data_IF_502795540923
#
_entry.id   IF_502795540923
#
_cell.length_a   1.000
_cell.length_b   1.000
_cell.length_c   1.000
_cell.angle_alpha   90.00
_cell.angle_beta   90.00
_cell.angle_gamma   90.00
#
_symmetry.space_group_name_H-M   'P 1'
#
loop_
_entity.id
_entity.type
_entity.pdbx_description
1 polymer ?
2 non-polymer ?
3 non-polymer ?
4 non-polymer ?
5 water ?
#
# COMPACT_ATOMS: atom_id res chain seq x y z
N UNK A 5 -5.62 7.34 -22.28
CA UNK A 5 -4.75 7.56 -21.13
C UNK A 5 -4.17 8.97 -21.19
N UNK A 6 -4.95 9.95 -20.74
CA UNK A 6 -4.50 11.33 -20.62
C UNK A 6 -3.86 11.50 -19.25
N UNK A 7 -2.56 11.72 -19.22
CA UNK A 7 -1.79 11.78 -17.98
C UNK A 7 -1.64 13.22 -17.54
N UNK A 8 -1.74 13.45 -16.22
CA UNK A 8 -1.62 14.77 -15.65
C UNK A 8 -0.86 14.69 -14.34
N UNK A 9 0.00 15.68 -14.11
CA UNK A 9 0.75 15.76 -12.87
C UNK A 9 -0.05 16.60 -11.87
N UNK A 10 -0.36 16.02 -10.72
CA UNK A 10 -1.17 16.67 -9.70
C UNK A 10 -0.34 17.36 -8.63
N UNK A 11 0.88 16.91 -8.38
CA UNK A 11 1.73 17.48 -7.35
C UNK A 11 3.16 17.05 -7.60
N UNK A 12 4.09 17.92 -7.22
CA UNK A 12 5.52 17.72 -7.37
C UNK A 12 6.21 18.06 -6.05
N UNK A 13 7.52 17.81 -5.99
CA UNK A 13 8.31 18.11 -4.81
C UNK A 13 7.79 17.34 -3.59
N UNK A 14 7.26 16.14 -3.81
CA UNK A 14 6.88 15.25 -2.72
C UNK A 14 8.09 14.40 -2.33
N UNK A 15 8.24 14.11 -1.04
CA UNK A 15 9.45 13.46 -0.51
C UNK A 15 9.15 11.97 -0.37
N UNK A 16 9.27 11.26 -1.50
CA UNK A 16 8.97 9.85 -1.69
C UNK A 16 7.49 9.59 -1.40
N UNK A 17 6.62 10.00 -2.31
CA UNK A 17 5.19 9.77 -2.11
C UNK A 17 4.83 8.28 -2.14
N UNK A 18 3.81 7.94 -1.37
CA UNK A 18 3.29 6.57 -1.29
C UNK A 18 1.88 6.64 -0.69
N UNK A 19 1.27 5.45 -0.54
CA UNK A 19 -0.03 5.28 0.10
C UNK A 19 -1.08 6.30 -0.26
N UNK A 20 -1.35 6.49 -1.56
CA UNK A 20 -2.42 7.45 -1.92
C UNK A 20 -3.78 6.91 -1.55
N UNK A 21 -4.61 7.79 -0.98
CA UNK A 21 -6.01 7.51 -0.69
C UNK A 21 -6.83 8.63 -1.33
N UNK A 22 -7.68 8.27 -2.29
CA UNK A 22 -8.35 9.26 -3.14
C UNK A 22 -9.73 9.44 -2.53
N UNK A 23 -9.99 10.63 -2.05
CA UNK A 23 -11.22 10.95 -1.35
C UNK A 23 -12.35 11.10 -2.35
N UNK A 24 -13.59 11.12 -1.88
CA UNK A 24 -14.72 11.30 -2.82
C UNK A 24 -14.67 12.57 -3.64
N UNK A 25 -14.15 13.68 -3.08
CA UNK A 25 -14.06 14.94 -3.80
C UNK A 25 -12.89 15.03 -4.75
N UNK A 26 -12.09 13.97 -4.86
CA UNK A 26 -10.93 13.96 -5.71
C UNK A 26 -9.66 14.50 -5.08
N UNK A 27 -9.72 14.98 -3.85
CA UNK A 27 -8.50 15.25 -3.11
C UNK A 27 -7.82 13.91 -2.75
N UNK A 28 -6.48 13.97 -2.57
CA UNK A 28 -5.69 12.78 -2.27
C UNK A 28 -4.94 13.00 -0.97
N UNK A 29 -5.10 12.09 -0.03
CA UNK A 29 -4.27 12.06 1.18
C UNK A 29 -3.24 10.97 0.96
N UNK A 30 -1.97 11.29 1.15
CA UNK A 30 -0.91 10.33 0.89
C UNK A 30 0.21 10.52 1.89
N UNK A 31 1.15 9.55 1.90
CA UNK A 31 2.29 9.63 2.80
C UNK A 31 3.48 10.09 2.01
N UNK A 32 4.36 10.86 2.66
CA UNK A 32 5.70 11.18 2.17
C UNK A 32 6.66 10.47 3.11
N UNK A 33 7.23 9.36 2.64
CA UNK A 33 8.01 8.53 3.54
C UNK A 33 9.22 9.31 4.04
N UNK A 34 9.91 10.00 3.13
CA UNK A 34 11.16 10.68 3.47
C UNK A 34 10.92 11.93 4.32
N UNK A 35 9.78 12.60 4.13
CA UNK A 35 9.44 13.77 4.96
C UNK A 35 8.65 13.39 6.19
N UNK A 36 8.35 12.10 6.37
CA UNK A 36 7.68 11.58 7.55
C UNK A 36 6.39 12.33 7.87
N UNK A 37 5.50 12.37 6.89
CA UNK A 37 4.27 13.12 7.10
C UNK A 37 3.17 12.57 6.22
N UNK A 38 1.95 12.92 6.60
CA UNK A 38 0.73 12.66 5.84
C UNK A 38 0.33 14.00 5.22
N UNK A 39 0.11 14.01 3.90
CA UNK A 39 -0.10 15.23 3.13
C UNK A 39 -1.39 15.15 2.32
N UNK A 40 -2.10 16.27 2.23
CA UNK A 40 -3.33 16.37 1.45
C UNK A 40 -3.06 17.19 0.21
N UNK A 41 -3.42 16.65 -0.95
CA UNK A 41 -3.24 17.32 -2.23
C UNK A 41 -4.64 17.59 -2.78
N UNK A 42 -4.92 18.81 -3.07
CA UNK A 42 -6.22 19.25 -3.55
C UNK A 42 -6.21 19.39 -5.06
N UNK A 43 -7.38 19.27 -5.70
CA UNK A 43 -7.41 19.42 -7.16
C UNK A 43 -7.13 20.84 -7.65
N UNK A 44 -7.30 21.87 -6.81
CA UNK A 44 -6.90 23.21 -7.24
C UNK A 44 -5.39 23.43 -7.14
N UNK A 45 -4.60 22.37 -6.91
CA UNK A 45 -3.16 22.42 -6.90
C UNK A 45 -2.54 22.53 -5.51
N UNK A 46 -3.25 23.15 -4.57
CA UNK A 46 -2.70 23.38 -3.24
C UNK A 46 -2.43 22.06 -2.52
N UNK A 47 -1.48 22.13 -1.58
CA UNK A 47 -1.12 21.00 -0.73
C UNK A 47 -1.10 21.47 0.72
N UNK A 48 -1.48 20.58 1.64
CA UNK A 48 -1.37 20.89 3.07
C UNK A 48 -0.85 19.64 3.78
N UNK A 49 -0.05 19.86 4.81
CA UNK A 49 0.43 18.77 5.64
C UNK A 49 -0.65 18.49 6.67
N UNK A 50 -1.15 17.25 6.68
CA UNK A 50 -2.20 16.86 7.62
C UNK A 50 -1.60 16.54 8.99
N UNK A 51 -0.47 15.84 9.00
CA UNK A 51 0.12 15.37 10.24
C UNK A 51 1.57 14.98 9.99
N UNK A 52 2.40 15.16 11.01
CA UNK A 52 3.73 14.58 11.02
C UNK A 52 3.63 13.19 11.64
N UNK A 53 4.25 12.20 11.00
CA UNK A 53 4.17 10.82 11.44
C UNK A 53 5.61 10.31 11.52
N UNK A 54 6.25 10.41 12.68
CA UNK A 54 7.67 10.07 12.76
C UNK A 54 7.96 8.64 12.34
N UNK A 55 9.09 8.47 11.66
CA UNK A 55 9.52 7.14 11.29
C UNK A 55 9.52 6.91 9.80
N UNK A 56 8.67 6.00 9.35
CA UNK A 56 8.53 5.71 7.93
C UNK A 56 7.11 5.38 7.51
N UNK A 57 6.23 6.39 7.57
CA UNK A 57 4.86 6.18 7.06
C UNK A 57 4.88 5.71 5.61
N UNK A 58 4.30 4.53 5.37
CA UNK A 58 4.52 3.79 4.12
C UNK A 58 3.25 3.49 3.34
N UNK A 59 2.11 3.32 4.01
CA UNK A 59 0.87 3.04 3.34
C UNK A 59 -0.26 3.59 4.20
N UNK A 60 -1.39 3.83 3.55
CA UNK A 60 -2.52 4.46 4.22
C UNK A 60 -3.82 3.88 3.72
N UNK A 61 -4.82 3.91 4.61
CA UNK A 61 -6.17 3.50 4.26
C UNK A 61 -7.15 4.12 5.24
N UNK A 62 -8.24 4.66 4.70
CA UNK A 62 -9.27 5.23 5.56
C UNK A 62 -10.04 4.13 6.28
N UNK A 63 -10.26 4.34 7.57
CA UNK A 63 -10.89 3.35 8.39
C UNK A 63 -12.34 3.65 8.71
N UNK A 64 -12.98 2.66 9.35
CA UNK A 64 -14.41 2.81 9.69
C UNK A 64 -14.66 3.91 10.71
N UNK A 65 -13.65 4.31 11.45
CA UNK A 65 -13.78 5.40 12.39
C UNK A 65 -13.52 6.75 11.73
N UNK A 66 -13.31 6.79 10.43
CA UNK A 66 -12.98 8.01 9.74
C UNK A 66 -11.56 8.50 9.94
N UNK A 67 -10.72 7.73 10.59
CA UNK A 67 -9.33 8.09 10.75
C UNK A 67 -8.50 7.38 9.68
N UNK A 68 -7.31 7.89 9.43
CA UNK A 68 -6.42 7.33 8.41
C UNK A 68 -5.46 6.37 9.09
N UNK A 69 -5.56 5.09 8.72
CA UNK A 69 -4.67 4.07 9.26
C UNK A 69 -3.41 4.06 8.41
N UNK A 70 -2.26 3.86 9.07
CA UNK A 70 -0.91 4.00 8.51
C UNK A 70 -0.12 2.75 8.83
N UNK A 71 0.57 2.21 7.83
CA UNK A 71 1.67 1.28 8.02
C UNK A 71 2.93 2.11 8.20
N UNK A 72 3.57 2.00 9.35
CA UNK A 72 4.82 2.71 9.61
C UNK A 72 5.94 1.69 9.59
N UNK A 73 6.87 1.81 8.62
CA UNK A 73 7.94 0.83 8.52
C UNK A 73 9.09 1.12 9.46
N UNK A 74 8.99 2.17 10.28
CA UNK A 74 10.00 2.47 11.27
C UNK A 74 11.11 3.37 10.80
N UNK A 75 11.21 3.64 9.51
CA UNK A 75 12.23 4.49 8.96
C UNK A 75 13.16 3.72 8.04
N UNK A 76 13.63 4.40 7.01
CA UNK A 76 14.66 3.90 6.11
C UNK A 76 15.93 4.76 6.23
N UNK A 77 16.97 4.38 5.48
CA UNK A 77 18.13 5.22 5.29
C UNK A 77 18.23 5.71 3.85
N UNK A 78 18.25 7.02 3.66
CA UNK A 78 18.14 7.61 2.33
C UNK A 78 19.48 8.07 1.75
N UNK A 86 16.72 7.86 -2.75
CA UNK A 86 16.31 6.45 -2.79
C UNK A 86 16.53 5.77 -1.43
N UNK A 87 15.51 5.08 -0.92
CA UNK A 87 15.63 4.45 0.40
C UNK A 87 16.64 3.30 0.38
N UNK A 88 17.09 2.96 1.57
CA UNK A 88 18.00 1.86 1.79
C UNK A 88 17.86 1.33 3.20
N UNK A 89 18.74 0.42 3.56
CA UNK A 89 18.70 -0.19 4.89
C UNK A 89 18.87 0.88 5.96
N UNK A 90 18.03 0.91 7.00
CA UNK A 90 18.17 1.95 8.01
C UNK A 90 19.37 1.70 8.91
N UNK A 91 20.27 2.68 8.99
CA UNK A 91 21.25 2.66 10.06
C UNK A 91 20.51 2.51 11.39
N UNK A 92 21.14 1.90 12.40
CA UNK A 92 20.39 1.61 13.65
C UNK A 92 19.56 2.79 14.17
N UNK A 93 20.13 4.00 14.18
CA UNK A 93 19.45 5.14 14.79
C UNK A 93 18.26 5.62 13.96
N UNK A 94 18.24 5.36 12.65
CA UNK A 94 17.17 5.81 11.78
C UNK A 94 15.94 4.90 11.86
N UNK A 95 15.98 3.81 12.62
CA UNK A 95 14.89 2.86 12.76
C UNK A 95 14.31 2.94 14.18
N UNK A 96 12.99 3.15 14.27
CA UNK A 96 12.32 3.26 15.56
C UNK A 96 11.31 2.14 15.80
N UNK A 97 11.29 1.12 14.95
CA UNK A 97 10.35 0.02 15.12
C UNK A 97 9.13 0.17 14.24
N UNK A 98 8.68 -0.92 13.65
CA UNK A 98 7.49 -0.85 12.82
C UNK A 98 6.24 -0.82 13.64
N UNK A 99 5.18 -0.23 13.08
CA UNK A 99 3.92 -0.15 13.80
C UNK A 99 2.76 0.06 12.86
N UNK A 100 1.56 -0.15 13.41
CA UNK A 100 0.31 0.28 12.81
C UNK A 100 -0.17 1.47 13.61
N UNK A 101 -0.50 2.56 12.91
CA UNK A 101 -0.91 3.81 13.53
C UNK A 101 -2.19 4.33 12.90
N UNK A 102 -2.72 5.39 13.52
CA UNK A 102 -4.01 5.97 13.17
C UNK A 102 -3.86 7.47 13.30
N UNK A 103 -4.32 8.22 12.31
CA UNK A 103 -4.21 9.68 12.33
C UNK A 103 -5.59 10.32 12.21
N UNK A 104 -5.87 11.26 13.10
CA UNK A 104 -7.07 12.09 12.99
C UNK A 104 -6.84 13.15 11.91
N UNK A 105 -7.65 13.10 10.87
CA UNK A 105 -7.50 13.97 9.71
C UNK A 105 -7.95 15.39 9.99
N UNK A 106 -8.36 15.68 11.22
CA UNK A 106 -8.85 16.99 11.66
C UNK A 106 -7.95 17.65 12.68
N UNK A 107 -7.35 16.87 13.58
CA UNK A 107 -6.41 17.38 14.57
C UNK A 107 -4.96 17.04 14.28
N UNK A 108 -4.70 16.03 13.43
CA UNK A 108 -3.37 15.54 13.22
C UNK A 108 -2.84 14.63 14.30
N UNK A 109 -3.65 14.31 15.31
CA UNK A 109 -3.21 13.42 16.38
C UNK A 109 -2.87 12.05 15.82
N UNK A 110 -1.68 11.54 16.17
CA UNK A 110 -1.23 10.22 15.75
C UNK A 110 -1.20 9.32 16.98
N UNK A 111 -1.83 8.15 16.86
CA UNK A 111 -1.86 7.16 17.92
C UNK A 111 -1.28 5.87 17.35
N UNK A 112 -0.39 5.25 18.11
CA UNK A 112 0.14 3.95 17.77
C UNK A 112 -0.80 2.88 18.30
N UNK A 113 -1.14 1.91 17.45
CA UNK A 113 -2.08 0.86 17.79
C UNK A 113 -1.41 -0.47 18.10
N UNK A 114 -0.53 -0.92 17.20
CA UNK A 114 0.18 -2.17 17.36
C UNK A 114 1.64 -1.97 17.00
N UNK A 115 2.53 -2.53 17.81
CA UNK A 115 3.93 -2.57 17.41
C UNK A 115 4.51 -3.99 17.46
N UNK A 116 3.66 -4.98 17.71
CA UNK A 116 4.08 -6.37 17.83
C UNK A 116 2.89 -7.25 17.51
N UNK A 117 3.18 -8.49 17.18
CA UNK A 117 2.17 -9.55 17.06
C UNK A 117 2.66 -10.71 17.91
N UNK A 118 1.87 -11.11 18.91
CA UNK A 118 2.37 -12.05 19.89
C UNK A 118 3.63 -11.48 20.52
N UNK A 119 4.67 -12.32 20.62
CA UNK A 119 5.92 -11.89 21.21
C UNK A 119 6.91 -11.36 20.17
N UNK A 120 6.43 -11.00 18.97
CA UNK A 120 7.31 -10.61 17.87
C UNK A 120 7.05 -9.17 17.44
N UNK A 121 8.03 -8.29 17.58
CA UNK A 121 7.87 -6.94 17.04
C UNK A 121 7.59 -6.94 15.54
N UNK A 122 6.72 -6.03 15.10
CA UNK A 122 6.55 -5.73 13.69
C UNK A 122 7.83 -5.09 13.14
N UNK A 123 8.19 -5.46 11.92
CA UNK A 123 9.48 -5.01 11.39
C UNK A 123 9.26 -3.82 10.47
N UNK A 124 8.66 -4.05 9.31
CA UNK A 124 8.49 -3.01 8.34
C UNK A 124 7.13 -3.04 7.66
N UNK A 125 6.07 -2.76 8.42
CA UNK A 125 4.74 -2.68 7.81
C UNK A 125 4.74 -1.79 6.58
N UNK A 126 4.00 -2.23 5.55
CA UNK A 126 4.13 -1.59 4.24
C UNK A 126 2.82 -1.05 3.65
N UNK A 127 1.85 -1.90 3.43
CA UNK A 127 0.56 -1.44 2.91
C UNK A 127 -0.58 -2.23 3.54
N UNK A 128 -1.81 -1.76 3.32
CA UNK A 128 -2.95 -2.27 4.09
C UNK A 128 -4.27 -2.08 3.34
N UNK A 129 -5.26 -2.84 3.78
CA UNK A 129 -6.58 -2.84 3.14
C UNK A 129 -7.60 -3.33 4.15
N UNK A 130 -8.74 -2.63 4.24
CA UNK A 130 -9.82 -3.02 5.12
C UNK A 130 -10.78 -3.96 4.43
N UNK A 131 -11.26 -5.00 5.16
CA UNK A 131 -12.38 -5.80 4.68
C UNK A 131 -13.68 -5.13 5.11
N UNK A 132 -14.81 -5.66 4.64
CA UNK A 132 -16.09 -4.97 4.84
C UNK A 132 -16.56 -5.01 6.28
N UNK A 133 -15.96 -5.81 7.15
CA UNK A 133 -16.31 -5.81 8.55
C UNK A 133 -15.43 -4.88 9.39
N UNK A 134 -14.50 -4.18 8.76
CA UNK A 134 -13.57 -3.34 9.47
C UNK A 134 -12.29 -4.02 9.92
N UNK A 135 -12.13 -5.29 9.59
CA UNK A 135 -10.82 -5.93 9.77
C UNK A 135 -9.77 -5.40 8.83
N UNK A 136 -8.52 -5.44 9.27
CA UNK A 136 -7.45 -4.75 8.56
C UNK A 136 -6.32 -5.71 8.22
N UNK A 137 -6.09 -5.89 6.92
CA UNK A 137 -4.98 -6.69 6.41
C UNK A 137 -3.79 -5.78 6.19
N UNK A 138 -2.58 -6.26 6.49
CA UNK A 138 -1.42 -5.46 6.14
C UNK A 138 -0.22 -6.36 5.89
N UNK A 139 0.68 -5.85 5.08
CA UNK A 139 1.92 -6.54 4.78
C UNK A 139 3.07 -6.02 5.63
N UNK A 140 4.09 -6.88 5.76
CA UNK A 140 5.35 -6.56 6.40
C UNK A 140 6.42 -6.88 5.37
N UNK A 141 7.09 -5.85 4.89
CA UNK A 141 8.22 -6.00 4.00
C UNK A 141 9.47 -6.47 4.71
N UNK A 142 9.53 -6.36 6.03
CA UNK A 142 10.74 -6.61 6.77
C UNK A 142 11.74 -5.48 6.62
N UNK A 143 12.84 -5.57 7.39
CA UNK A 143 13.93 -4.62 7.29
C UNK A 143 15.18 -5.34 6.75
N UNK A 144 15.98 -4.60 6.02
CA UNK A 144 17.32 -5.01 5.61
C UNK A 144 18.32 -4.55 6.64
N UNK A 145 19.21 -5.45 7.04
CA UNK A 145 20.37 -5.15 7.84
C UNK A 145 21.63 -5.43 7.01
N UNK A 146 22.78 -5.27 7.64
CA UNK A 146 24.03 -5.25 6.89
C UNK A 146 24.21 -6.53 6.08
N UNK A 147 23.94 -7.67 6.69
CA UNK A 147 24.28 -8.96 6.09
C UNK A 147 23.09 -9.91 6.04
N UNK A 148 21.90 -9.45 6.41
CA UNK A 148 20.74 -10.31 6.35
C UNK A 148 19.52 -9.42 6.25
N UNK A 149 18.36 -10.05 6.13
CA UNK A 149 17.11 -9.36 5.89
C UNK A 149 15.98 -10.18 6.48
N UNK A 150 14.92 -9.48 6.91
CA UNK A 150 13.74 -10.18 7.37
C UNK A 150 13.00 -10.85 6.22
N UNK A 151 12.29 -11.93 6.57
CA UNK A 151 11.30 -12.49 5.65
C UNK A 151 10.04 -11.62 5.62
N UNK A 152 9.25 -11.83 4.58
CA UNK A 152 7.96 -11.15 4.45
C UNK A 152 6.85 -11.82 5.23
N UNK A 153 5.78 -11.05 5.44
CA UNK A 153 4.64 -11.52 6.22
C UNK A 153 3.39 -10.71 5.89
N UNK A 154 2.26 -11.30 6.24
CA UNK A 154 0.99 -10.59 6.19
C UNK A 154 0.22 -10.90 7.47
N UNK A 155 -0.48 -9.88 7.94
CA UNK A 155 -1.18 -9.86 9.23
C UNK A 155 -2.61 -9.42 8.98
N UNK A 156 -3.47 -9.81 9.90
CA UNK A 156 -4.85 -9.33 9.95
C UNK A 156 -5.18 -8.91 11.37
N UNK A 157 -5.70 -7.70 11.49
CA UNK A 157 -6.21 -7.14 12.73
C UNK A 157 -7.73 -7.30 12.71
N UNK A 158 -8.25 -7.95 13.75
CA UNK A 158 -9.66 -8.25 13.88
C UNK A 158 -10.49 -6.96 13.98
N UNK A 159 -11.71 -6.99 13.48
CA UNK A 159 -12.61 -5.83 13.63
C UNK A 159 -12.65 -5.30 15.05
N UNK A 160 -12.63 -3.98 15.18
CA UNK A 160 -12.58 -3.37 16.48
C UNK A 160 -11.17 -3.14 16.98
N UNK A 161 -10.17 -3.66 16.26
CA UNK A 161 -8.76 -3.54 16.65
C UNK A 161 -8.51 -4.26 17.98
N UNK A 162 -9.10 -5.44 18.10
CA UNK A 162 -9.06 -6.23 19.31
C UNK A 162 -7.85 -7.15 19.40
N UNK A 163 -7.44 -7.72 18.27
CA UNK A 163 -6.40 -8.73 18.23
C UNK A 163 -5.74 -8.66 16.86
N UNK A 164 -4.42 -8.91 16.84
CA UNK A 164 -3.64 -8.99 15.61
C UNK A 164 -3.19 -10.44 15.48
N UNK A 165 -3.23 -10.96 14.26
CA UNK A 165 -2.89 -12.34 13.98
C UNK A 165 -1.97 -12.40 12.76
N UNK A 166 -1.06 -13.38 12.79
CA UNK A 166 -0.21 -13.68 11.65
C UNK A 166 -0.96 -14.62 10.73
N UNK A 167 -1.13 -14.22 9.48
CA UNK A 167 -1.75 -15.07 8.47
C UNK A 167 -0.80 -15.69 7.45
N UNK A 168 0.23 -14.97 7.05
CA UNK A 168 1.27 -15.45 6.13
C UNK A 168 2.63 -15.09 6.70
N UNK A 169 3.57 -16.03 6.60
CA UNK A 169 4.90 -15.76 7.13
C UNK A 169 5.91 -16.62 6.39
N UNK A 170 7.02 -16.00 6.04
CA UNK A 170 8.14 -16.71 5.47
C UNK A 170 8.26 -16.65 3.97
N UNK A 171 7.56 -15.71 3.34
CA UNK A 171 7.81 -15.41 1.94
C UNK A 171 8.99 -14.43 1.85
N UNK A 172 9.41 -14.08 0.62
CA UNK A 172 10.28 -12.92 0.47
C UNK A 172 9.46 -11.68 0.83
N UNK A 173 10.07 -10.51 0.95
CA UNK A 173 9.32 -9.32 1.38
C UNK A 173 8.03 -9.05 0.61
N UNK A 174 6.95 -8.77 1.38
CA UNK A 174 5.63 -8.49 0.84
C UNK A 174 5.29 -7.00 0.93
N UNK A 175 4.59 -6.51 -0.07
CA UNK A 175 4.46 -5.10 -0.31
C UNK A 175 2.99 -4.76 -0.56
N UNK A 176 2.55 -4.76 -1.80
CA UNK A 176 1.15 -4.47 -2.06
C UNK A 176 0.24 -5.53 -1.49
N UNK A 177 -0.98 -5.11 -1.12
CA UNK A 177 -1.99 -6.06 -0.63
C UNK A 177 -3.37 -5.56 -1.04
N UNK A 178 -4.21 -6.49 -1.48
CA UNK A 178 -5.60 -6.15 -1.73
C UNK A 178 -6.51 -7.34 -1.57
N UNK A 179 -7.82 -7.05 -1.64
CA UNK A 179 -8.85 -8.07 -1.63
C UNK A 179 -9.56 -8.16 -2.97
N UNK A 180 -9.96 -9.38 -3.35
CA UNK A 180 -10.85 -9.55 -4.48
C UNK A 180 -12.19 -8.82 -4.23
N UNK A 181 -12.95 -8.56 -5.29
CA UNK A 181 -14.26 -7.92 -5.10
C UNK A 181 -15.15 -8.63 -4.09
N UNK A 182 -15.21 -9.97 -4.15
CA UNK A 182 -16.01 -10.74 -3.21
C UNK A 182 -15.31 -10.94 -1.87
N UNK A 183 -14.07 -10.49 -1.76
CA UNK A 183 -13.24 -10.54 -0.55
C UNK A 183 -12.96 -11.97 -0.09
N UNK A 184 -13.11 -12.95 -0.98
CA UNK A 184 -12.76 -14.34 -0.69
C UNK A 184 -11.31 -14.69 -1.01
N UNK A 185 -10.58 -13.73 -1.57
CA UNK A 185 -9.16 -13.90 -1.91
C UNK A 185 -8.39 -12.65 -1.50
N UNK A 186 -7.23 -12.84 -0.87
CA UNK A 186 -6.31 -11.76 -0.55
C UNK A 186 -5.12 -11.92 -1.47
N UNK A 187 -4.67 -10.80 -2.02
CA UNK A 187 -3.49 -10.74 -2.87
C UNK A 187 -2.36 -10.01 -2.16
N UNK A 188 -1.13 -10.50 -2.36
CA UNK A 188 0.05 -9.86 -1.77
C UNK A 188 1.13 -9.90 -2.83
N UNK A 189 1.75 -8.76 -3.07
CA UNK A 189 2.84 -8.65 -4.04
C UNK A 189 4.19 -8.90 -3.37
N UNK A 190 4.98 -9.79 -3.95
CA UNK A 190 6.29 -10.14 -3.42
C UNK A 190 7.32 -9.30 -4.19
N UNK A 191 8.01 -8.41 -3.48
CA UNK A 191 8.76 -7.36 -4.16
C UNK A 191 9.89 -7.86 -5.05
N UNK A 192 10.90 -8.55 -4.53
CA UNK A 192 12.09 -8.80 -5.38
C UNK A 192 11.85 -9.75 -6.52
N UNK A 193 10.83 -10.61 -6.43
CA UNK A 193 10.59 -11.61 -7.45
C UNK A 193 9.61 -11.14 -8.51
N UNK A 194 8.91 -10.04 -8.28
CA UNK A 194 7.87 -9.65 -9.22
C UNK A 194 6.79 -10.71 -9.33
N UNK A 195 6.44 -11.35 -8.22
CA UNK A 195 5.38 -12.36 -8.18
C UNK A 195 4.19 -11.80 -7.41
N UNK A 196 3.01 -12.07 -7.92
CA UNK A 196 1.76 -11.76 -7.21
C UNK A 196 1.21 -13.05 -6.63
N UNK A 197 1.01 -13.07 -5.30
CA UNK A 197 0.55 -14.24 -4.60
C UNK A 197 -0.94 -14.10 -4.28
N UNK A 198 -1.67 -15.21 -4.38
CA UNK A 198 -3.10 -15.22 -4.04
C UNK A 198 -3.33 -16.19 -2.89
N UNK A 199 -4.14 -15.75 -1.92
CA UNK A 199 -4.44 -16.56 -0.73
C UNK A 199 -5.94 -16.68 -0.59
N UNK A 200 -6.43 -17.92 -0.60
CA UNK A 200 -7.86 -18.14 -0.39
C UNK A 200 -8.21 -17.88 1.07
N UNK A 201 -9.35 -17.27 1.30
CA UNK A 201 -9.84 -17.03 2.65
C UNK A 201 -11.03 -17.94 2.93
N UNK A 202 -10.98 -18.66 4.04
CA UNK A 202 -12.12 -19.44 4.49
C UNK A 202 -13.20 -18.57 5.11
N UNK A 203 -12.80 -17.39 5.58
CA UNK A 203 -13.69 -16.40 6.14
C UNK A 203 -12.90 -15.13 6.37
N UNK A 204 -13.58 -14.05 6.76
CA UNK A 204 -12.86 -12.80 7.00
C UNK A 204 -11.65 -13.02 7.91
N UNK A 205 -10.50 -12.51 7.47
CA UNK A 205 -9.26 -12.52 8.23
C UNK A 205 -8.54 -13.84 8.33
N UNK A 206 -8.93 -14.87 7.58
CA UNK A 206 -8.43 -16.23 7.81
C UNK A 206 -8.03 -16.86 6.48
N UNK A 207 -6.75 -17.08 6.28
CA UNK A 207 -6.26 -17.78 5.09
C UNK A 207 -6.42 -19.27 5.31
N UNK A 208 -6.92 -19.98 4.30
CA UNK A 208 -6.86 -21.44 4.28
C UNK A 208 -5.75 -21.93 3.35
N UNK A 209 -5.01 -23.00 3.67
CA UNK A 209 -3.95 -23.45 2.75
C UNK A 209 -4.47 -23.94 1.40
N UNK A 218 0.81 -21.51 2.07
CA UNK A 218 -0.58 -21.15 2.35
C UNK A 218 -1.29 -20.53 1.15
N UNK A 219 -0.52 -20.15 0.14
CA UNK A 219 -1.08 -19.58 -1.06
C UNK A 219 -0.26 -19.95 -2.28
N UNK A 220 -0.52 -19.30 -3.41
CA UNK A 220 0.29 -19.60 -4.58
C UNK A 220 0.58 -18.34 -5.40
N UNK A 221 1.71 -18.33 -6.10
CA UNK A 221 2.02 -17.25 -7.04
C UNK A 221 1.25 -17.48 -8.33
N UNK A 222 0.42 -16.53 -8.71
CA UNK A 222 -0.38 -16.67 -9.92
C UNK A 222 0.27 -15.95 -11.09
N UNK A 223 1.23 -15.07 -10.85
CA UNK A 223 1.90 -14.38 -11.95
C UNK A 223 3.32 -14.09 -11.51
N UNK A 224 4.28 -14.38 -12.37
CA UNK A 224 5.65 -13.98 -12.14
C UNK A 224 6.18 -13.30 -13.38
N UNK A 225 6.54 -12.03 -13.23
CA UNK A 225 7.00 -11.27 -14.38
C UNK A 225 8.40 -11.74 -14.74
N UNK A 226 8.77 -11.51 -15.98
CA UNK A 226 10.08 -11.92 -16.42
C UNK A 226 11.11 -10.84 -16.20
N UNK A 227 12.34 -11.15 -16.60
CA UNK A 227 13.34 -10.11 -16.66
C UNK A 227 13.77 -9.66 -15.29
N UNK A 228 13.92 -8.34 -15.14
CA UNK A 228 14.43 -7.72 -13.91
C UNK A 228 13.36 -6.69 -13.58
N UNK A 229 12.32 -7.15 -12.92
CA UNK A 229 11.15 -6.34 -12.58
C UNK A 229 10.76 -6.69 -11.15
N UNK A 230 10.35 -5.69 -10.37
CA UNK A 230 10.01 -5.89 -8.97
C UNK A 230 8.68 -5.23 -8.73
N UNK A 231 7.99 -5.70 -7.72
CA UNK A 231 6.65 -5.21 -7.41
C UNK A 231 6.65 -4.34 -6.17
N UNK A 232 5.78 -3.32 -6.18
CA UNK A 232 5.55 -2.47 -5.00
C UNK A 232 4.09 -2.65 -4.62
N UNK A 233 3.32 -1.58 -4.52
CA UNK A 233 1.94 -1.62 -4.03
C UNK A 233 0.95 -1.84 -5.16
N UNK A 234 -0.35 -1.97 -4.81
CA UNK A 234 -1.33 -2.40 -5.80
C UNK A 234 -2.71 -1.84 -5.48
N UNK A 235 -3.62 -1.97 -6.47
CA UNK A 235 -5.04 -1.68 -6.28
C UNK A 235 -5.82 -2.63 -7.16
N UNK A 236 -6.97 -3.03 -6.70
CA UNK A 236 -7.81 -4.00 -7.40
C UNK A 236 -8.89 -3.27 -8.19
N UNK A 237 -9.21 -3.79 -9.39
CA UNK A 237 -10.28 -3.29 -10.24
C UNK A 237 -11.62 -3.97 -9.91
N UNK A 238 -12.72 -3.30 -10.27
CA UNK A 238 -14.03 -3.92 -10.08
C UNK A 238 -14.13 -5.23 -10.82
N UNK A 239 -13.38 -5.37 -11.93
CA UNK A 239 -13.35 -6.60 -12.69
C UNK A 239 -12.69 -7.74 -11.95
N UNK A 240 -11.94 -7.45 -10.90
CA UNK A 240 -11.11 -8.42 -10.22
C UNK A 240 -9.64 -8.37 -10.61
N UNK A 241 -9.29 -7.65 -11.67
CA UNK A 241 -7.88 -7.53 -12.03
C UNK A 241 -7.13 -6.80 -10.92
N UNK A 242 -5.87 -7.17 -10.76
CA UNK A 242 -4.98 -6.58 -9.77
C UNK A 242 -3.96 -5.75 -10.51
N UNK A 243 -3.90 -4.47 -10.18
CA UNK A 243 -3.03 -3.49 -10.83
C UNK A 243 -1.84 -3.22 -9.91
N UNK A 244 -0.64 -3.67 -10.31
CA UNK A 244 0.49 -3.64 -9.41
C UNK A 244 1.56 -2.68 -9.94
N UNK A 245 1.97 -1.75 -9.09
CA UNK A 245 3.08 -0.86 -9.39
C UNK A 245 4.35 -1.69 -9.57
N UNK A 246 5.03 -1.47 -10.68
CA UNK A 246 6.15 -2.30 -11.12
C UNK A 246 7.40 -1.44 -11.18
N UNK A 247 8.35 -1.77 -10.30
CA UNK A 247 9.62 -1.10 -10.22
C UNK A 247 10.58 -1.63 -11.29
N UNK A 248 11.60 -0.81 -11.59
CA UNK A 248 12.65 -1.08 -12.57
C UNK A 248 12.10 -0.84 -13.97
N UNK A 249 11.04 -1.56 -14.35
CA UNK A 249 10.46 -1.30 -15.66
C UNK A 249 9.50 -0.12 -15.68
N UNK A 250 9.04 0.35 -14.52
CA UNK A 250 8.30 1.59 -14.43
C UNK A 250 6.94 1.56 -15.08
N UNK A 251 6.01 0.79 -14.54
CA UNK A 251 4.71 0.63 -15.18
C UNK A 251 3.72 0.14 -14.15
N UNK A 252 2.47 0.01 -14.57
CA UNK A 252 1.45 -0.68 -13.80
C UNK A 252 1.19 -2.00 -14.51
N UNK A 253 1.40 -3.11 -13.81
CA UNK A 253 1.12 -4.44 -14.36
C UNK A 253 -0.30 -4.85 -13.97
N UNK A 254 -1.13 -5.09 -14.96
CA UNK A 254 -2.52 -5.48 -14.73
C UNK A 254 -2.60 -7.00 -14.88
N UNK A 255 -2.98 -7.67 -13.80
CA UNK A 255 -2.98 -9.13 -13.71
C UNK A 255 -4.40 -9.61 -13.50
N UNK A 256 -4.84 -10.56 -14.33
CA UNK A 256 -6.17 -11.10 -14.22
C UNK A 256 -6.26 -12.05 -13.02
N UNK A 257 -7.45 -12.28 -12.49
CA UNK A 257 -7.58 -13.22 -11.36
C UNK A 257 -6.93 -14.57 -11.62
N UNK A 258 -6.90 -15.03 -12.86
CA UNK A 258 -6.27 -16.30 -13.22
C UNK A 258 -4.77 -16.15 -13.47
N UNK A 259 -4.21 -14.97 -13.21
CA UNK A 259 -2.78 -14.78 -13.33
C UNK A 259 -2.30 -14.26 -14.66
N UNK A 260 -3.17 -14.14 -15.64
CA UNK A 260 -2.75 -13.64 -16.95
C UNK A 260 -2.29 -12.19 -16.82
N UNK A 261 -1.15 -11.89 -17.42
CA UNK A 261 -0.68 -10.52 -17.54
C UNK A 261 -1.50 -9.85 -18.64
N UNK A 262 -2.44 -9.01 -18.25
CA UNK A 262 -3.35 -8.37 -19.21
C UNK A 262 -2.62 -7.27 -19.98
N UNK A 263 -1.84 -6.45 -19.29
CA UNK A 263 -1.18 -5.30 -19.93
C UNK A 263 -0.22 -4.65 -18.94
N UNK A 264 0.70 -3.85 -19.47
CA UNK A 264 1.64 -3.08 -18.67
C UNK A 264 1.58 -1.64 -19.17
N UNK A 265 1.21 -0.73 -18.27
CA UNK A 265 0.99 0.67 -18.62
C UNK A 265 2.21 1.47 -18.15
N UNK A 266 3.01 2.00 -19.06
CA UNK A 266 4.20 2.74 -18.61
C UNK A 266 3.83 4.04 -17.92
N UNK A 267 4.67 4.43 -16.96
CA UNK A 267 4.43 5.62 -16.16
C UNK A 267 5.53 6.66 -16.26
N UNK A 268 6.71 6.30 -16.77
CA UNK A 268 7.81 7.22 -16.90
C UNK A 268 8.78 7.27 -15.75
N UNK A 269 8.57 6.46 -14.70
CA UNK A 269 9.42 6.48 -13.51
C UNK A 269 9.73 5.04 -13.13
N UNK A 270 11.03 4.70 -13.09
CA UNK A 270 11.42 3.36 -12.68
C UNK A 270 11.02 3.05 -11.25
N UNK A 271 10.81 4.08 -10.41
CA UNK A 271 10.36 3.91 -9.03
C UNK A 271 8.88 4.26 -8.91
N UNK A 272 8.02 3.56 -9.65
CA UNK A 272 6.57 3.64 -9.53
C UNK A 272 6.15 2.76 -8.37
N UNK A 273 5.40 3.32 -7.39
CA UNK A 273 5.26 2.61 -6.14
C UNK A 273 3.83 2.24 -5.78
N UNK A 274 2.83 3.01 -6.21
CA UNK A 274 1.48 2.72 -5.76
C UNK A 274 0.48 3.30 -6.75
N UNK A 275 -0.76 2.80 -6.63
CA UNK A 275 -1.87 3.20 -7.48
C UNK A 275 -3.13 3.10 -6.63
N UNK A 276 -4.07 3.99 -6.89
CA UNK A 276 -5.36 4.04 -6.21
C UNK A 276 -6.38 4.61 -7.19
N UNK A 277 -7.63 4.13 -7.09
CA UNK A 277 -8.66 4.56 -8.02
C UNK A 277 -9.61 5.58 -7.41
N UNK A 278 -9.98 6.54 -8.22
CA UNK A 278 -10.92 7.53 -7.78
C UNK A 278 -11.52 8.25 -8.95
N UNK A 279 -12.19 9.36 -8.63
CA UNK A 279 -12.83 10.15 -9.66
C UNK A 279 -14.16 9.54 -10.09
N UNK A 280 -14.80 10.12 -11.11
CA UNK A 280 -16.06 9.55 -11.61
C UNK A 280 -15.91 8.09 -12.01
N UNK A 281 -16.83 7.26 -11.50
CA UNK A 281 -16.89 5.82 -11.73
C UNK A 281 -15.61 5.11 -11.30
N UNK A 282 -14.76 5.75 -10.49
CA UNK A 282 -13.47 5.19 -10.08
C UNK A 282 -12.64 4.82 -11.30
N UNK A 283 -12.75 5.62 -12.35
CA UNK A 283 -12.02 5.36 -13.59
C UNK A 283 -10.83 6.29 -13.79
N UNK A 284 -10.35 6.92 -12.73
CA UNK A 284 -9.08 7.63 -12.75
C UNK A 284 -8.10 6.91 -11.83
N UNK A 285 -6.92 6.61 -12.35
CA UNK A 285 -5.85 6.02 -11.56
C UNK A 285 -4.92 7.11 -11.05
N UNK A 286 -4.68 7.11 -9.76
CA UNK A 286 -3.79 8.05 -9.07
C UNK A 286 -2.55 7.27 -8.68
N UNK A 287 -1.40 7.67 -9.20
CA UNK A 287 -0.19 6.88 -9.11
C UNK A 287 0.91 7.71 -8.48
N UNK A 288 1.67 7.10 -7.58
CA UNK A 288 2.82 7.77 -6.98
C UNK A 288 4.10 7.41 -7.74
N UNK A 289 4.76 8.43 -8.29
CA UNK A 289 6.06 8.27 -8.97
C UNK A 289 7.10 8.74 -7.95
N UNK A 290 7.61 7.80 -7.16
CA UNK A 290 8.42 8.16 -6.00
C UNK A 290 9.84 8.53 -6.37
N UNK A 291 10.26 8.24 -7.59
CA UNK A 291 11.55 8.74 -8.06
C UNK A 291 11.48 10.21 -8.40
N UNK A 292 10.45 10.60 -9.15
CA UNK A 292 10.28 11.99 -9.57
C UNK A 292 9.62 12.84 -8.48
N UNK A 293 9.17 12.22 -7.40
CA UNK A 293 8.49 12.97 -6.35
C UNK A 293 7.16 13.50 -6.78
N UNK A 294 6.41 12.73 -7.57
CA UNK A 294 5.18 13.22 -8.18
C UNK A 294 3.99 12.34 -7.82
N UNK A 295 2.84 12.97 -7.73
CA UNK A 295 1.57 12.29 -7.79
C UNK A 295 0.97 12.59 -9.16
N UNK A 296 0.55 11.56 -9.88
CA UNK A 296 -0.07 11.79 -11.19
C UNK A 296 -1.44 11.13 -11.23
N UNK A 297 -2.22 11.53 -12.22
CA UNK A 297 -3.51 10.93 -12.51
C UNK A 297 -3.49 10.47 -13.96
N UNK A 298 -4.26 9.41 -14.25
CA UNK A 298 -4.29 8.79 -15.56
C UNK A 298 -5.68 8.21 -15.79
N UNK A 299 -6.23 8.45 -16.97
CA UNK A 299 -7.48 7.79 -17.33
C UNK A 299 -7.27 6.27 -17.34
N UNK A 300 -8.25 5.54 -16.81
CA UNK A 300 -8.19 4.09 -16.73
C UNK A 300 -9.37 3.52 -17.51
N UNK A 301 -9.13 2.47 -18.28
CA UNK A 301 -10.19 1.99 -19.18
C UNK A 301 -11.32 1.31 -18.41
N UNK A 302 -11.04 0.79 -17.20
CA UNK A 302 -12.02 0.04 -16.43
C UNK A 302 -12.09 0.63 -15.02
N UNK A 303 -13.22 0.49 -14.34
CA UNK A 303 -13.33 1.13 -13.02
C UNK A 303 -12.65 0.35 -11.92
N UNK A 304 -12.20 1.09 -10.92
CA UNK A 304 -11.58 0.47 -9.77
C UNK A 304 -12.60 -0.18 -8.84
N UNK A 305 -12.09 -1.07 -8.01
CA UNK A 305 -12.90 -1.67 -6.95
C UNK A 305 -13.13 -0.65 -5.84
N UNK A 306 -14.37 -0.33 -5.49
CA UNK A 306 -14.57 0.56 -4.34
C UNK A 306 -13.96 0.01 -3.07
N UNK A 307 -13.23 0.86 -2.36
CA UNK A 307 -12.65 0.46 -1.09
C UNK A 307 -13.66 0.59 0.04
N UNK A 308 -13.61 -0.36 0.98
CA UNK A 308 -14.50 -0.24 2.14
C UNK A 308 -14.18 1.01 2.94
N UNK A 309 -15.23 1.67 3.41
CA UNK A 309 -15.12 2.84 4.28
C UNK A 309 -14.52 4.04 3.59
N UNK A 310 -14.37 4.00 2.28
CA UNK A 310 -13.95 5.14 1.46
C UNK A 310 -14.93 5.38 0.33
N UNK A 311 -15.18 4.33 -0.45
CA UNK A 311 -16.00 4.44 -1.65
C UNK A 311 -17.36 3.75 -1.53
N UNK A 312 -17.56 2.91 -0.52
CA UNK A 312 -18.81 2.19 -0.34
C UNK A 312 -18.95 1.83 1.13
#
# INVERSE_FOLDING_TARGET
SAIASNVRVLATDLAFPEGPVVMPDGSVVLVEIRAQQLTRVWPDGRKEVVAKVPGGPNGAALGPDGKMYICNNGGFGWFPSRGTMMPGAPAPHEYIGGSIQRVDLQSGEVETLFDKCGEHPLKGPNDLVFDKHGGLWFTDLGKRRARDMDVGAAYYIKPGMTEITEQVFGTLPLNGIGLSPDEATMYAAETPTGRLWAFDLSGPGEVKPRDVIYRGEKGKPICGLGGYQMFDSLAVEASGNVCVATLVSGCISVIAPDGTLVEQVPTGDRVTTNIAFGGPDLKTAYITLSGKGELIAMDWSRPGLPLNFLNK
#
